data_IF_349949992165
#
_entry.id   IF_349949992165
#
_cell.length_a   1.000
_cell.length_b   1.000
_cell.length_c   1.000
_cell.angle_alpha   90.00
_cell.angle_beta   90.00
_cell.angle_gamma   90.00
#
_symmetry.space_group_name_H-M   'P 1'
#
loop_
_entity.id
_entity.type
_entity.pdbx_description
1 polymer ?
#
# COMPACT_ATOMS: atom_id res chain seq x y z
N UNK A 1 -48.37 9.49 36.00
CA UNK A 1 -47.50 9.71 34.90
C UNK A 1 -46.22 10.22 35.12
N UNK A 2 -45.36 9.16 35.18
CA UNK A 2 -43.99 8.71 34.47
C UNK A 2 -43.72 8.65 33.57
N UNK A 3 -42.29 9.44 32.80
CA UNK A 3 -42.22 8.68 31.42
C UNK A 3 -40.72 8.09 31.54
N UNK A 4 -41.03 6.77 31.39
CA UNK A 4 -40.28 5.66 31.74
C UNK A 4 -40.04 5.28 29.68
N UNK A 5 -38.63 5.11 28.87
CA UNK A 5 -38.58 4.50 28.21
C UNK A 5 -37.08 5.10 27.37
N UNK A 6 -35.94 5.03 28.29
CA UNK A 6 -34.81 5.33 27.03
C UNK A 6 -34.71 3.51 26.23
N UNK A 7 -34.64 4.17 24.85
CA UNK A 7 -35.08 3.22 23.82
C UNK A 7 -32.86 3.03 23.57
N UNK A 8 -32.36 2.12 24.11
CA UNK A 8 -31.03 2.12 23.85
C UNK A 8 -31.06 1.33 22.31
N UNK A 9 -30.08 1.04 21.79
CA UNK A 9 -29.53 -0.08 21.26
C UNK A 9 -29.89 -0.11 19.48
N UNK A 10 -29.49 1.38 18.62
CA UNK A 10 -28.54 0.72 17.23
C UNK A 10 -27.81 1.58 17.08
N UNK A 11 -26.28 1.22 16.28
CA UNK A 11 -26.27 -0.12 15.19
C UNK A 11 -24.59 -0.57 16.14
N UNK A 12 -24.88 -1.40 16.59
CA UNK A 12 -23.40 -2.78 16.61
C UNK A 12 -23.40 -3.39 15.03
N UNK A 13 -22.71 -2.30 14.26
CA UNK A 13 -21.55 -3.45 12.91
C UNK A 13 -20.62 -3.30 13.57
N UNK A 14 -19.95 -4.40 13.69
CA UNK A 14 -20.29 -5.83 12.70
C UNK A 14 -19.26 -6.62 13.86
N UNK A 15 -20.30 -7.49 13.65
CA UNK A 15 -20.22 -8.84 14.30
C UNK A 15 -18.46 -9.52 13.43
N UNK A 16 -17.59 -9.75 14.65
CA UNK A 16 -16.44 -10.38 14.37
C UNK A 16 -16.34 -11.44 13.42
N UNK A 17 -16.15 -11.43 12.19
CA UNK A 17 -16.01 -12.93 11.00
C UNK A 17 -15.71 -13.71 11.96
N UNK A 18 -15.76 -15.29 12.26
CA UNK A 18 -15.70 -15.94 12.39
C UNK A 18 -15.25 -16.94 11.25
N UNK A 19 -14.61 -17.15 10.40
CA UNK A 19 -13.63 -18.02 9.58
C UNK A 19 -12.44 -18.12 9.59
N UNK A 20 -11.64 -18.99 8.93
CA UNK A 20 -9.99 -19.35 8.55
C UNK A 20 -9.59 -18.11 8.28
N UNK A 21 -9.10 -16.55 8.46
CA UNK A 21 -8.58 -16.28 10.25
C UNK A 21 -9.48 -15.11 10.80
N UNK A 22 -9.18 -14.76 11.91
CA UNK A 22 -9.65 -13.34 12.49
C UNK A 22 -8.67 -12.60 11.77
N UNK A 23 -10.00 -11.53 11.69
CA UNK A 23 -9.33 -10.06 11.55
C UNK A 23 -7.83 -9.74 12.28
N UNK A 24 -7.60 -10.00 13.38
CA UNK A 24 -6.42 -10.03 13.96
C UNK A 24 -5.45 -10.94 12.95
N UNK A 25 -5.79 -11.69 13.25
CA UNK A 25 -4.73 -13.17 11.54
C UNK A 25 -4.33 -12.59 10.41
N UNK A 26 -5.66 -11.76 9.88
CA UNK A 26 -5.40 -11.27 8.30
C UNK A 26 -4.67 -9.67 8.25
N UNK A 27 -4.66 -8.99 9.74
CA UNK A 27 -3.62 -7.77 10.15
C UNK A 27 -2.25 -8.38 10.22
N UNK A 28 -2.43 -9.33 10.94
CA UNK A 28 -0.58 -9.93 11.26
C UNK A 28 0.04 -10.11 9.83
N UNK A 29 -0.71 -10.98 9.14
CA UNK A 29 0.31 -11.35 8.05
C UNK A 29 0.11 -10.53 6.89
N UNK A 30 -0.76 -9.54 7.00
CA UNK A 30 -0.68 -7.95 5.91
C UNK A 30 0.60 -7.75 6.11
N UNK A 31 0.75 -6.89 8.07
CA UNK A 31 2.07 -6.26 8.73
C UNK A 31 3.12 -7.39 8.47
N UNK A 32 3.49 -8.38 8.43
CA UNK A 32 4.49 -9.06 8.28
C UNK A 32 4.95 -9.38 6.84
N UNK A 33 4.03 -9.56 5.85
CA UNK A 33 4.02 -9.22 4.43
C UNK A 33 4.71 -7.55 3.80
N UNK A 34 4.42 -7.03 4.42
CA UNK A 34 4.72 -5.27 4.40
C UNK A 34 6.22 -4.69 5.03
N UNK A 35 5.75 -5.62 6.09
CA UNK A 35 7.63 -5.56 7.28
C UNK A 35 8.71 -6.06 6.56
N UNK A 36 8.83 -5.93 5.18
CA UNK A 36 10.00 -6.86 4.42
C UNK A 36 11.40 -6.94 5.09
N UNK A 37 11.63 -5.68 5.82
CA UNK A 37 13.30 -5.81 6.61
C UNK A 37 12.98 -6.06 7.78
N UNK A 38 11.86 -6.49 8.92
CA UNK A 38 11.56 -7.09 10.38
C UNK A 38 12.08 -6.40 11.07
N UNK A 39 11.64 -4.85 10.91
CA UNK A 39 11.86 -3.87 11.79
C UNK A 39 11.10 -4.06 12.90
N UNK A 40 9.57 -4.91 12.94
CA UNK A 40 8.70 -4.67 13.24
C UNK A 40 7.65 -3.58 13.57
N UNK A 41 7.97 -2.90 12.02
CA UNK A 41 7.25 -1.10 12.19
C UNK A 41 7.13 -0.86 10.52
N UNK A 42 6.48 -0.24 10.39
CA UNK A 42 6.14 -0.13 8.65
C UNK A 42 6.17 1.23 8.67
N UNK A 43 7.57 1.71 8.25
CA UNK A 43 7.63 2.91 7.70
C UNK A 43 7.11 3.81 6.41
N UNK A 44 7.67 4.88 6.06
CA UNK A 44 6.82 5.33 4.84
C UNK A 44 6.84 4.53 3.57
N UNK A 45 7.58 3.76 3.67
CA UNK A 45 8.09 2.82 2.31
C UNK A 45 7.10 1.55 2.14
N UNK A 46 7.30 1.05 3.64
CA UNK A 46 6.12 0.15 3.66
C UNK A 46 4.73 0.34 3.36
N UNK A 47 4.61 1.68 4.43
CA UNK A 47 3.18 2.13 4.62
C UNK A 47 2.60 2.59 3.05
N UNK A 48 3.74 3.15 2.20
CA UNK A 48 3.39 3.69 0.81
C UNK A 48 2.81 2.18 -0.31
N UNK A 49 3.59 1.26 0.42
CA UNK A 49 3.09 0.09 -0.26
C UNK A 49 1.58 -0.83 -0.16
N UNK A 50 1.45 -0.37 1.17
CA UNK A 50 -0.05 -0.70 1.50
C UNK A 50 -1.05 0.39 0.98
N UNK A 51 -0.72 2.09 1.09
CA UNK A 51 -1.77 2.17 0.19
C UNK A 51 -2.00 2.22 -1.16
N UNK A 52 -1.02 1.92 -1.73
CA UNK A 52 -1.41 1.60 -3.45
C UNK A 52 -2.19 0.44 -3.36
N UNK A 53 -1.93 -0.51 -2.33
CA UNK A 53 -2.92 -1.66 -2.36
C UNK A 53 -4.36 -1.85 -2.17
N UNK A 54 -4.82 -0.01 -0.96
CA UNK A 54 -5.98 0.17 -0.91
C UNK A 54 -6.62 0.78 -2.03
N UNK A 55 -5.58 1.64 -2.54
CA UNK A 55 -6.46 2.24 -3.92
C UNK A 55 -5.66 3.94 -4.21
N UNK A 56 -4.42 4.01 -3.40
CA UNK A 56 -3.42 5.29 -3.38
C UNK A 56 -2.86 5.01 -4.86
N UNK A 57 -2.77 5.94 -6.00
CA UNK A 57 -2.49 5.88 -7.31
C UNK A 57 -1.62 7.27 -7.47
N UNK A 58 -1.32 8.36 -6.60
CA UNK A 58 -0.63 9.23 -6.65
C UNK A 58 1.11 9.15 -6.54
N UNK A 59 1.63 9.70 -6.94
CA UNK A 59 3.31 10.06 -6.85
C UNK A 59 3.96 9.48 -5.25
N UNK A 60 4.79 8.96 -5.01
CA UNK A 60 5.81 8.78 -4.59
C UNK A 60 6.08 10.51 -2.92
N UNK A 61 5.89 11.82 -3.99
CA UNK A 61 6.19 12.91 -3.22
C UNK A 61 4.56 13.27 -2.50
N UNK A 62 3.76 12.88 -3.22
CA UNK A 62 2.03 12.84 -2.30
C UNK A 62 2.26 12.77 -1.56
N UNK A 63 2.49 11.11 -1.65
CA UNK A 63 2.51 10.27 -0.41
C UNK A 63 3.46 10.69 0.88
N UNK A 64 4.58 11.76 0.48
CA UNK A 64 5.23 11.41 1.14
C UNK A 64 4.90 13.01 2.09
N UNK A 65 3.88 13.60 1.51
CA UNK A 65 2.88 14.44 2.58
C UNK A 65 1.90 14.06 2.81
N UNK A 66 1.00 12.85 2.47
CA UNK A 66 0.38 11.98 2.88
C UNK A 66 0.67 11.80 4.54
N UNK A 67 2.12 10.78 4.29
CA UNK A 67 2.87 10.06 5.11
C UNK A 67 2.88 10.99 6.30
N UNK A 68 3.09 11.96 6.18
CA UNK A 68 3.82 13.22 7.76
C UNK A 68 2.49 13.54 7.95
N UNK A 69 1.24 13.95 7.50
CA UNK A 69 0.18 14.21 7.63
C UNK A 69 -0.64 12.94 9.01
N UNK A 70 -0.11 11.71 8.42
CA UNK A 70 -0.94 10.33 9.08
C UNK A 70 -0.19 10.31 10.23
N UNK A 71 1.30 10.17 10.01
CA UNK A 71 2.08 10.28 11.91
C UNK A 71 1.87 11.60 11.95
N UNK A 72 1.37 12.52 11.96
CA UNK A 72 1.13 13.84 12.89
C UNK A 72 -0.23 13.70 13.07
N UNK A 73 -1.33 13.22 13.11
CA UNK A 73 -2.57 12.38 13.18
C UNK A 73 -2.66 11.55 14.00
N UNK A 74 -1.80 10.32 14.08
CA UNK A 74 -1.59 9.28 14.80
C UNK A 74 -0.80 9.52 15.91
N UNK A 75 -0.09 10.90 16.27
CA UNK A 75 1.02 10.93 17.02
C UNK A 75 2.33 9.95 17.16
N UNK A 76 2.73 9.64 15.97
CA UNK A 76 4.16 8.84 15.48
C UNK A 76 4.67 9.23 14.84
N UNK A 77 6.36 9.16 15.61
CA UNK A 77 7.77 9.65 14.49
C UNK A 77 7.59 8.58 13.10
N UNK A 78 7.71 9.85 12.43
CA UNK A 78 7.93 9.55 10.77
C UNK A 78 8.97 8.42 10.66
N UNK A 79 10.11 8.84 11.42
CA UNK A 79 10.86 8.18 10.94
C UNK A 79 11.35 6.63 12.28
N UNK A 80 10.28 6.84 13.07
CA UNK A 80 9.70 5.29 13.82
C UNK A 80 8.92 4.17 13.16
N UNK A 81 7.80 5.03 12.38
CA UNK A 81 6.76 4.13 11.87
C UNK A 81 5.53 3.56 12.59
N UNK A 82 4.66 2.86 11.90
CA UNK A 82 3.72 2.46 12.87
C UNK A 82 3.80 0.64 12.86
N UNK A 83 3.71 0.63 14.42
CA UNK A 83 3.77 -0.52 15.04
C UNK A 83 2.66 -1.33 13.85
N UNK A 84 2.56 -2.77 14.83
CA UNK A 84 1.24 -3.60 14.45
C UNK A 84 0.46 -3.47 15.16
N UNK A 85 0.18 -3.12 16.45
CA UNK A 85 -0.86 -2.31 17.15
C UNK A 85 -1.30 -0.95 16.63
N UNK A 86 -0.54 0.11 16.25
CA UNK A 86 -0.68 1.00 15.59
C UNK A 86 -1.37 1.11 14.22
N UNK A 87 -0.66 -0.32 13.21
CA UNK A 87 -1.47 -0.32 11.57
C UNK A 87 -3.11 -1.32 12.19
N UNK A 88 -3.18 -1.59 12.82
CA UNK A 88 -4.21 -2.58 13.47
C UNK A 88 -5.47 -1.82 13.83
N UNK A 89 -4.84 -0.48 14.32
CA UNK A 89 -5.78 0.59 14.79
C UNK A 89 -6.09 1.37 13.40
N UNK A 90 -5.43 1.89 12.83
CA UNK A 90 -5.05 2.60 11.63
C UNK A 90 -6.29 2.11 10.67
N UNK A 91 -6.20 0.63 10.26
CA UNK A 91 -7.40 -0.08 9.09
C UNK A 91 -8.77 -0.12 9.84
N UNK A 92 -8.60 -0.40 10.93
CA UNK A 92 -10.11 -0.48 12.02
C UNK A 92 -10.74 0.84 12.42
N UNK A 93 -10.43 2.43 12.25
CA UNK A 93 -10.63 3.38 12.31
C UNK A 93 -11.65 3.68 11.74
N UNK A 94 -12.70 4.12 11.43
CA UNK A 94 -14.08 4.59 10.50
C UNK A 94 -13.73 6.13 10.45
N UNK A 95 -13.14 6.70 11.29
CA UNK A 95 -12.83 8.03 10.80
C UNK A 95 -11.88 8.43 10.19
N UNK A 96 -12.37 10.37 9.73
CA UNK A 96 -11.43 10.39 8.80
C UNK A 96 -10.02 10.42 8.94
N UNK A 97 -9.14 10.19 10.38
CA UNK A 97 -7.59 10.00 10.61
C UNK A 97 -7.55 8.62 9.85
N UNK A 98 -8.34 7.63 9.48
CA UNK A 98 -7.97 6.38 9.18
C UNK A 98 -8.11 5.82 8.40
N UNK A 99 -7.74 4.42 8.02
CA UNK A 99 -7.89 3.94 6.81
C UNK A 99 -8.64 2.50 6.42
N UNK A 100 -10.00 2.50 7.24
CA UNK A 100 -10.59 1.67 7.04
C UNK A 100 -10.93 0.82 6.26
N UNK A 101 -10.43 -0.57 6.70
CA UNK A 101 -10.51 -1.58 5.94
C UNK A 101 -11.84 -2.44 6.18
N UNK A 102 -13.11 -3.03 5.69
CA UNK A 102 -13.42 -4.08 5.80
C UNK A 102 -12.83 -5.25 5.96
N UNK A 103 -13.14 -6.39 6.41
CA UNK A 103 -12.34 -7.84 6.57
C UNK A 103 -12.51 -8.50 4.95
N UNK A 104 -13.60 -8.01 4.40
CA UNK A 104 -13.35 -7.90 2.62
C UNK A 104 -12.38 -7.76 1.74
N UNK A 105 -11.64 -6.35 2.06
CA UNK A 105 -10.79 -5.39 1.69
C UNK A 105 -9.53 -6.34 2.42
N UNK A 106 -8.94 -6.40 3.63
CA UNK A 106 -8.30 -7.18 3.95
C UNK A 106 -7.44 -8.68 3.08
N UNK A 107 -8.53 -9.56 3.01
CA UNK A 107 -8.72 -10.69 2.57
C UNK A 107 -8.15 -10.18 0.71
N UNK A 108 -8.87 -9.11 0.06
CA UNK A 108 -8.53 -8.47 -1.20
C UNK A 108 -6.74 -8.38 -0.71
N UNK A 109 -6.16 -7.58 0.01
CA UNK A 109 -4.95 -7.14 0.29
C UNK A 109 -4.04 -8.50 0.67
N UNK A 110 -4.28 -9.31 1.32
CA UNK A 110 -4.14 -10.45 0.94
C UNK A 110 -3.78 -11.79 -0.01
N UNK A 111 -4.63 -11.52 -0.64
CA UNK A 111 -4.76 -12.36 -2.30
C UNK A 111 -3.78 -11.26 -2.93
N UNK A 112 -3.30 -9.98 -3.13
CA UNK A 112 -2.65 -9.58 -3.59
C UNK A 112 -1.44 -9.52 -2.70
N UNK A 113 -1.14 -9.81 -1.69
CA UNK A 113 0.21 -9.92 -1.54
C UNK A 113 0.77 -11.19 -1.43
N UNK A 114 -0.17 -12.71 -1.63
CA UNK A 114 -0.20 -13.66 -1.67
C UNK A 114 1.33 -14.31 -2.36
N UNK A 115 1.50 -13.63 -4.14
CA UNK A 115 2.57 -13.89 -4.39
C UNK A 115 4.02 -13.73 -4.33
N UNK A 116 3.93 -12.51 -2.87
CA UNK A 116 5.00 -12.75 -2.19
C UNK A 116 5.26 -13.29 -1.17
N UNK A 117 4.12 -14.08 -0.73
CA UNK A 117 4.21 -15.09 0.02
C UNK A 117 4.95 -16.54 0.02
N UNK A 118 3.99 -16.52 -1.20
CA UNK A 118 4.84 -17.92 -2.14
C UNK A 118 5.62 -18.39 -2.73
N UNK A 119 6.48 -17.34 -2.69
CA UNK A 119 8.12 -17.59 -3.61
C UNK A 119 9.40 -17.86 -2.81
N UNK A 120 8.57 -18.59 -1.19
CA UNK A 120 9.54 -18.87 -0.86
C UNK A 120 9.61 -20.59 -0.87
N UNK A 121 8.91 -20.89 -1.43
CA UNK A 121 8.54 -22.22 -1.68
C UNK A 121 8.40 -22.19 -3.35
N UNK A 122 9.57 -22.93 -4.64
CA UNK A 122 9.40 -22.60 -6.13
C UNK A 122 9.93 -21.35 -6.66
N UNK A 123 10.83 -21.30 -6.56
CA UNK A 123 11.65 -20.10 -7.40
C UNK A 123 11.12 -20.25 -9.02
N UNK A 124 10.09 -20.04 -9.45
CA UNK A 124 10.38 -19.23 -10.84
C UNK A 124 8.94 -19.11 -11.14
N UNK A 125 8.94 -17.59 -11.61
CA UNK A 125 8.10 -16.36 -12.80
C UNK A 125 8.70 -15.11 -12.79
N UNK A 126 9.86 -14.77 -12.32
CA UNK A 126 10.34 -13.08 -12.66
C UNK A 126 10.34 -13.40 -14.36
N UNK A 127 8.90 -13.71 -15.12
CA UNK A 127 9.31 -13.99 -16.43
C UNK A 127 8.29 -13.33 -17.85
N UNK A 128 7.88 -11.87 -17.58
CA UNK A 128 7.42 -11.15 -18.54
C UNK A 128 7.78 -9.53 -18.29
N UNK A 129 8.73 -9.02 -19.38
CA UNK A 129 9.64 -9.35 -20.58
C UNK A 129 9.91 -7.76 -20.79
N UNK A 130 11.21 -7.15 -20.26
CA UNK A 130 11.57 -6.42 -21.10
C UNK A 130 12.85 -6.79 -22.09
N UNK A 131 12.36 -6.70 -23.39
CA UNK A 131 13.57 -7.55 -24.55
C UNK A 131 13.32 -6.36 -25.05
N UNK A 132 13.37 -4.82 -25.19
CA UNK A 132 14.89 -4.94 -26.20
C UNK A 132 14.50 -4.78 -27.59
N UNK A 133 14.77 -3.12 -28.07
CA UNK A 133 15.95 -3.70 -29.16
C UNK A 133 16.23 -2.09 -29.27
N UNK A 134 17.30 -2.38 -30.38
CA UNK A 134 18.13 -0.55 -30.94
C UNK A 134 17.62 -0.47 -32.15
N UNK A 135 17.81 0.91 -32.53
CA UNK A 135 18.37 1.10 -33.75
C UNK A 135 19.16 2.40 -34.35
N UNK A 136 20.65 1.86 -33.93
CA UNK A 136 21.45 3.01 -35.02
C UNK A 136 21.27 2.75 -36.16
N UNK A 137 20.56 3.69 -36.81
CA UNK A 137 21.23 3.93 -38.23
C UNK A 137 21.55 5.11 -38.48
N UNK A 138 22.76 5.15 -38.82
CA UNK A 138 23.44 6.55 -39.98
C UNK A 138 23.21 6.91 -40.87
N UNK A 139 22.49 8.03 -41.38
CA UNK A 139 22.92 8.47 -42.52
C UNK A 139 23.52 9.49 -42.34
N UNK A 140 24.51 10.74 -43.50
CA UNK A 140 25.16 11.12 -43.60
C UNK A 140 24.72 12.60 -43.67
N UNK A 141 26.32 13.72 -42.98
CA UNK A 141 26.68 14.78 -43.68
C UNK A 141 26.73 14.61 -44.76
N UNK A 142 25.75 15.52 -45.75
CA UNK A 142 25.92 16.37 -47.01
C UNK A 142 26.97 17.27 -46.98
N UNK A 143 28.20 17.42 -46.70
CA UNK A 143 28.88 18.73 -46.98
C UNK A 143 29.73 18.56 -48.05
N UNK A 144 29.58 19.65 -49.07
CA UNK A 144 29.99 20.20 -50.04
C UNK A 144 29.75 20.18 -51.38
N UNK A 145 29.43 21.48 -51.53
CA UNK A 145 30.37 21.98 -52.95
C UNK A 145 29.78 23.44 -53.70
N UNK A 146 29.85 24.39 -53.64
CA UNK A 146 29.74 25.28 -54.74
C UNK A 146 30.64 26.36 -54.07
N UNK A 147 31.73 26.95 -54.50
CA UNK A 147 32.60 27.54 -54.58
C UNK A 147 33.26 28.14 -55.87
N UNK A 148 32.38 29.10 -57.02
CA UNK A 148 32.93 29.60 -58.02
C UNK A 148 32.26 30.74 -58.81
N UNK A 149 32.63 32.13 -58.30
CA UNK A 149 32.69 32.97 -59.86
C UNK A 149 33.48 34.46 -59.07
N UNK A 150 34.25 34.89 -59.70
CA UNK A 150 34.16 35.04 -61.49
C UNK A 150 33.82 35.77 -61.26
#
# INVERSE_FOLDING_TARGET
RPLAGATAQEAQSSRASSGPGSRLQMLDVIFQALDGDGSGCLGKREMLRFAKLTGFSDSEAVWSQEYQLLCKAWKIGCDVGFSQEAFAALVSDETERGCHCSDEELQRILRQLRPALALVDDAASSGKRQVRRPAAQKHPASGGRAGQAG
#
